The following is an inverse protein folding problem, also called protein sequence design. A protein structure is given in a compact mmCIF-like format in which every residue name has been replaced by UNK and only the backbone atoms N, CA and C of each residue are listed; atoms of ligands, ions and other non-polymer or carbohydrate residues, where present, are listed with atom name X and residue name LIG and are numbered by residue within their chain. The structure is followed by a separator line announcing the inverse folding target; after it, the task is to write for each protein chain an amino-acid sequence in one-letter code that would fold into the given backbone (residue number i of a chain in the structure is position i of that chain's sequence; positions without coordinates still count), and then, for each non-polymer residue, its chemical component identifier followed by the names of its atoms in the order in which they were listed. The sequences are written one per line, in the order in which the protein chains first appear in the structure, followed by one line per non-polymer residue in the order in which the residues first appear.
data_IF_813898702010
#
_entry.id   IF_813898702010
#
_cell.length_a   1.000
_cell.length_b   1.000
_cell.length_c   1.000
_cell.angle_alpha   90.00
_cell.angle_beta   90.00
_cell.angle_gamma   90.00
#
_symmetry.space_group_name_H-M   'P 1'
#
loop_
_entity.id
_entity.type
_entity.pdbx_description
1 polymer ?
#
# COMPACT_ATOMS: atom_id res chain seq x y z
N UNK A 1 14.68 -20.83 -2.66
CA UNK A 1 13.40 -19.96 -2.55
C UNK A 1 12.54 -19.74 -3.80
N UNK A 2 12.57 -19.53 -4.80
CA UNK A 2 12.12 -19.30 -5.77
C UNK A 2 11.24 -20.88 -5.81
N UNK A 3 11.74 -21.81 -6.28
CA UNK A 3 10.76 -23.26 -5.94
C UNK A 3 9.80 -23.32 -4.90
N UNK A 4 10.11 -22.84 -3.87
CA UNK A 4 9.29 -22.61 -2.66
C UNK A 4 8.39 -22.27 -2.91
N UNK A 5 8.61 -20.41 -3.46
CA UNK A 5 7.46 -20.03 -3.63
C UNK A 5 6.26 -20.47 -4.72
N UNK A 6 6.50 -20.76 -5.43
CA UNK A 6 6.00 -21.71 -6.57
C UNK A 6 4.89 -22.71 -6.34
N UNK A 7 5.33 -23.35 -4.70
CA UNK A 7 4.77 -24.96 -5.00
C UNK A 7 4.16 -24.51 -3.69
N UNK A 8 3.93 -23.15 -3.41
CA UNK A 8 3.16 -22.69 -2.25
C UNK A 8 1.38 -23.15 -2.40
N UNK A 9 0.96 -23.63 -1.29
CA UNK A 9 -0.81 -23.95 -1.20
C UNK A 9 -0.79 -22.07 -1.11
N UNK A 10 -2.38 -22.11 -1.71
CA UNK A 10 -2.68 -20.87 -1.66
C UNK A 10 -3.00 -20.28 -0.73
N UNK A 11 -3.68 -20.98 0.49
CA UNK A 11 -3.63 -20.71 1.90
C UNK A 11 -2.18 -19.82 2.63
N UNK A 12 -1.31 -20.22 1.94
CA UNK A 12 0.69 -19.93 2.36
C UNK A 12 0.79 -18.69 1.70
N UNK A 13 0.22 -18.64 0.40
CA UNK A 13 0.33 -17.92 -0.33
C UNK A 13 0.00 -16.23 0.25
N UNK A 14 -1.47 -16.29 0.86
CA UNK A 14 -1.73 -15.24 1.40
C UNK A 14 -1.42 -15.02 2.16
N UNK A 15 -0.64 -15.82 3.05
CA UNK A 15 -0.34 -15.37 4.96
C UNK A 15 1.29 -14.73 4.51
N UNK A 16 1.74 -15.59 3.25
CA UNK A 16 2.68 -14.54 2.70
C UNK A 16 2.74 -13.20 2.52
N UNK A 17 1.84 -12.82 1.75
CA UNK A 17 1.21 -11.88 0.91
C UNK A 17 1.04 -10.48 1.98
N UNK A 18 0.00 -10.80 3.12
CA UNK A 18 -0.03 -10.35 4.32
C UNK A 18 1.21 -10.33 5.36
N UNK A 19 2.19 -11.05 5.39
CA UNK A 19 3.66 -10.70 6.24
C UNK A 19 4.10 -9.63 5.34
N UNK A 20 4.12 -9.90 3.84
CA UNK A 20 5.29 -8.81 3.30
C UNK A 20 4.06 -7.43 3.35
N UNK A 21 3.36 -7.22 3.53
CA UNK A 21 2.35 -5.72 3.41
C UNK A 21 2.58 -5.14 4.69
N UNK A 22 2.65 -6.13 5.87
CA UNK A 22 2.41 -5.91 6.78
C UNK A 22 3.83 -5.23 7.42
N UNK A 23 5.13 -5.84 7.16
CA UNK A 23 6.36 -5.51 6.66
C UNK A 23 6.44 -4.31 5.74
N UNK A 24 5.61 -3.57 5.21
CA UNK A 24 5.96 -2.44 3.84
C UNK A 24 5.02 -1.55 4.69
N UNK A 25 4.17 -1.63 5.55
CA UNK A 25 3.16 -0.68 6.02
C UNK A 25 4.17 0.11 7.62
N UNK A 26 5.08 -0.73 8.29
CA UNK A 26 5.54 -0.65 9.55
C UNK A 26 6.35 1.04 9.05
N UNK A 27 7.34 0.80 8.52
CA UNK A 27 7.64 2.76 8.24
C UNK A 27 7.30 3.67 7.32
N UNK A 28 5.83 3.18 6.61
CA UNK A 28 5.77 4.06 5.49
C UNK A 28 6.80 4.54 4.27
N UNK A 29 7.55 3.84 4.07
CA UNK A 29 8.36 3.69 2.70
C UNK A 29 9.79 4.15 2.89
N UNK A 30 10.46 3.67 4.38
CA UNK A 30 11.70 3.53 5.07
C UNK A 30 12.24 2.51 4.93
N UNK A 31 13.24 1.99 5.78
CA UNK A 31 14.35 1.01 5.00
C UNK A 31 13.49 -0.49 4.85
N UNK A 32 12.66 -0.84 6.31
CA UNK A 32 11.12 -2.26 5.94
C UNK A 32 10.55 -2.17 4.69
N UNK A 33 9.94 -0.99 4.28
CA UNK A 33 9.39 -1.19 2.70
C UNK A 33 10.03 -1.28 1.54
N UNK A 34 11.33 -0.53 1.78
CA UNK A 34 12.09 -0.74 0.37
C UNK A 34 12.53 -2.43 0.35
N UNK A 35 12.98 -2.83 1.60
CA UNK A 35 13.73 -4.13 1.57
C UNK A 35 12.69 -5.52 1.21
N UNK A 36 11.09 -5.02 1.64
CA UNK A 36 9.78 -5.55 1.01
C UNK A 36 10.04 -5.24 -0.62
N UNK A 37 9.63 -4.08 -0.79
CA UNK A 37 9.88 -3.83 -2.53
C UNK A 37 10.63 -4.54 -3.28
N UNK A 38 12.25 -4.60 -2.75
CA UNK A 38 13.13 -5.00 -3.47
C UNK A 38 12.91 -6.72 -3.38
N UNK A 39 12.07 -7.40 -2.21
CA UNK A 39 11.67 -8.80 -2.47
C UNK A 39 11.25 -9.21 -3.34
N UNK A 40 9.84 -8.30 -3.35
CA UNK A 40 8.75 -8.47 -4.11
C UNK A 40 8.94 -8.48 -5.67
N UNK A 41 10.08 -7.57 -5.51
CA UNK A 41 10.28 -6.97 -7.86
C UNK A 41 11.48 -8.67 -8.00
N UNK A 42 12.15 -9.34 -7.13
CA UNK A 42 13.17 -10.14 -7.16
C UNK A 42 12.61 -11.65 -7.39
N UNK A 43 11.51 -11.55 -7.02
CA UNK A 43 10.39 -12.68 -7.06
C UNK A 43 9.58 -12.42 -8.29
N UNK A 44 9.49 -11.35 -8.70
CA UNK A 44 8.74 -10.90 -9.70
C UNK A 44 9.85 -11.23 -11.08
N UNK A 45 11.23 -10.65 -10.93
CA UNK A 45 11.74 -10.87 -11.92
C UNK A 45 12.09 -12.49 -12.34
N UNK A 46 11.65 -13.61 -11.76
CA UNK A 46 11.31 -15.33 -11.31
C UNK A 46 9.86 -15.49 -11.86
N UNK A 47 9.52 -14.73 -12.66
CA UNK A 47 8.04 -14.83 -13.22
C UNK A 47 7.22 -15.18 -11.83
N UNK A 48 7.40 -15.06 -10.55
CA UNK A 48 6.35 -14.80 -9.48
C UNK A 48 5.56 -13.67 -9.22
N UNK A 49 4.55 -13.03 -9.88
CA UNK A 49 3.61 -12.11 -9.58
C UNK A 49 3.10 -11.72 -8.28
N UNK A 50 2.52 -12.78 -8.08
CA UNK A 50 1.51 -12.52 -6.84
C UNK A 50 2.29 -11.35 -5.52
N UNK A 51 3.20 -11.57 -4.74
CA UNK A 51 3.87 -11.05 -3.75
C UNK A 51 4.03 -9.93 -4.20
N UNK A 52 4.30 -8.63 -5.46
CA UNK A 52 4.40 -7.68 -6.21
C UNK A 52 3.02 -7.09 -6.14
N UNK A 53 2.29 -8.15 -6.52
CA UNK A 53 1.00 -7.41 -6.72
C UNK A 53 -0.32 -7.56 -5.57
N UNK A 54 0.28 -7.53 -4.51
CA UNK A 54 -0.29 -7.88 -3.14
C UNK A 54 0.12 -6.68 -2.22
N UNK A 55 1.79 -6.46 -2.48
CA UNK A 55 2.20 -5.00 -2.39
C UNK A 55 1.72 -3.76 -2.42
N UNK A 56 1.39 -3.65 -4.11
CA UNK A 56 0.86 -2.35 -4.96
C UNK A 56 -0.68 -2.36 -4.00
N UNK A 57 -1.39 -3.56 -3.81
CA UNK A 57 -3.00 -3.23 -3.18
C UNK A 57 -2.62 -2.45 -2.32
N UNK A 58 -1.97 -2.97 -1.35
CA UNK A 58 -1.75 -2.75 0.07
C UNK A 58 -1.39 -1.41 0.06
N UNK A 59 -0.57 -0.82 -0.82
CA UNK A 59 -0.44 0.63 -0.49
C UNK A 59 -1.29 1.48 -1.17
N UNK A 60 -1.73 1.08 -1.83
CA UNK A 60 -3.60 2.04 -2.66
C UNK A 60 -4.44 2.09 -1.85
N UNK A 61 -4.68 0.93 -1.04
CA UNK A 61 -5.59 0.49 -0.46
C UNK A 61 -6.00 2.33 0.78
N UNK A 62 -5.08 2.47 2.00
CA UNK A 62 -5.16 3.55 2.43
C UNK A 62 -5.35 4.77 2.22
N UNK A 63 -4.66 5.37 0.90
CA UNK A 63 -4.50 6.42 -0.04
C UNK A 63 -6.20 6.44 -1.01
N UNK A 64 -6.97 5.46 -0.93
CA UNK A 64 -7.98 5.48 -1.45
C UNK A 64 -9.16 5.75 -0.74
N UNK A 65 -8.88 5.11 0.31
CA UNK A 65 -9.93 5.31 1.65
C UNK A 65 -9.71 6.99 1.78
N UNK A 66 -8.70 7.15 2.16
CA UNK A 66 -8.43 9.05 2.64
C UNK A 66 -9.43 9.77 1.57
N UNK A 67 -8.98 9.57 -0.20
CA UNK A 67 -9.95 9.59 -0.94
C UNK A 67 -11.24 9.99 -0.76
N UNK A 68 -11.84 8.61 -1.06
CA UNK A 68 -13.36 8.48 -0.70
C UNK A 68 -13.64 9.09 0.74
N UNK A 69 -12.97 9.02 1.74
CA UNK A 69 -13.82 9.58 3.41
C UNK A 69 -13.50 10.90 2.83
N UNK A 70 -12.66 12.13 2.09
CA UNK A 70 -12.48 12.95 2.02
C UNK A 70 -13.85 13.54 1.10
N UNK A 71 -14.15 12.71 -0.35
CA UNK A 71 -14.64 13.16 -1.17
C UNK A 71 -16.08 12.94 -1.44
N UNK A 72 -16.64 11.97 -0.46
CA UNK A 72 -17.70 11.28 -0.51
C UNK A 72 -18.55 10.93 0.31
N UNK A 73 -17.89 11.07 1.97
CA UNK A 73 -18.46 10.46 3.30
C UNK A 73 -18.16 11.67 4.06
N UNK A 74 -17.32 12.27 4.32
CA UNK A 74 -17.43 13.53 5.27
C UNK A 74 -17.53 15.08 4.63
N UNK A 75 -17.45 15.10 3.05
CA UNK A 75 -18.09 15.96 2.21
C UNK A 75 -18.92 17.47 3.11
N UNK A 76 -19.24 17.38 4.10
CA UNK A 76 -20.10 18.56 4.82
C UNK A 76 -19.01 18.80 6.25
N UNK A 77 -18.03 17.90 6.33
CA UNK A 77 -17.32 18.02 7.85
C UNK A 77 -16.15 18.33 7.56
N UNK A 78 -15.45 18.24 6.09
CA UNK A 78 -14.13 18.65 5.78
C UNK A 78 -13.95 19.88 5.30
N UNK A 79 -13.00 20.29 5.67
CA UNK A 79 -12.37 21.53 5.46
C UNK A 79 -12.34 21.71 3.60
N UNK A 80 -12.03 23.19 3.24
CA UNK A 80 -11.24 23.25 2.09
C UNK A 80 -10.10 22.25 1.72
N UNK A 81 -9.04 22.92 2.81
CA UNK A 81 -7.73 21.77 2.39
C UNK A 81 -7.49 20.41 2.16
N UNK A 82 -8.50 19.78 3.38
CA UNK A 82 -9.29 18.33 3.35
C UNK A 82 -9.54 17.59 2.23
N UNK A 83 -10.52 18.41 1.22
CA UNK A 83 -11.21 18.13 -0.61
C UNK A 83 -9.82 18.13 -0.68
N UNK A 84 -8.97 19.33 -0.90
CA UNK A 84 -7.89 19.21 -2.18
C UNK A 84 -6.48 18.28 -1.74
N UNK A 85 -6.65 18.04 -0.77
CA UNK A 85 -5.66 16.96 -0.29
C UNK A 85 -6.61 15.27 -0.29
N UNK A 86 -7.56 15.20 -0.64
CA UNK A 86 -8.45 13.72 -1.18
C UNK A 86 -8.68 13.77 -2.60
N UNK A 87 -8.35 15.04 -3.07
CA UNK A 87 -8.06 15.20 -4.63
C UNK A 87 -6.30 14.41 -5.13
N UNK A 88 -5.85 14.81 -4.34
CA UNK A 88 -4.52 14.40 -4.31
C UNK A 88 -4.24 13.02 -3.85
N UNK A 89 -4.88 12.63 -2.99
CA UNK A 89 -4.15 11.38 -2.80
C UNK A 89 -4.93 10.30 -3.61
N UNK A 90 -6.31 10.63 -4.33
CA UNK A 90 -7.11 9.99 -5.27
C UNK A 90 -6.18 10.22 -6.29
N UNK A 91 -5.33 10.44 -7.01
CA UNK A 91 -4.44 10.53 -7.82
C UNK A 91 -3.22 9.83 -7.40
N UNK A 92 -2.82 10.23 -6.45
CA UNK A 92 -1.66 9.20 -6.09
C UNK A 92 -1.51 7.54 -5.46
N UNK A 93 -2.73 7.45 -5.32
CA UNK A 93 -2.88 5.65 -5.01
C UNK A 93 -2.99 5.29 -6.50
N UNK A 94 -3.02 6.13 -7.61
CA UNK A 94 -3.35 5.52 -8.81
C UNK A 94 -1.46 5.09 -9.09
N UNK A 95 -0.60 6.47 -8.84
CA UNK A 95 0.72 6.01 -8.53
C UNK A 95 2.03 5.04 -7.12
N UNK A 96 0.62 4.51 -6.23
CA UNK A 96 0.83 3.77 -5.38
C UNK A 96 2.09 4.09 -5.01
N UNK A 97 2.50 5.57 -4.23
CA UNK A 97 3.45 5.92 -3.34
C UNK A 97 2.60 6.62 -1.85
N UNK A 98 3.24 5.94 -0.79
CA UNK A 98 2.77 5.93 0.41
C UNK A 98 3.01 6.74 0.98
N UNK A 99 4.22 7.54 0.53
CA UNK A 99 4.32 8.90 1.32
C UNK A 99 3.55 9.96 2.13
N UNK A 100 2.71 10.31 1.15
CA UNK A 100 1.83 11.66 1.24
C UNK A 100 0.62 10.97 2.27
N UNK A 101 0.81 9.73 3.12
CA UNK A 101 -0.31 9.25 3.98
C UNK A 101 0.87 9.64 5.45
N UNK A 102 1.88 9.77 5.35
CA UNK A 102 2.81 10.34 6.49
C UNK A 102 2.38 11.72 7.55
N UNK A 103 1.79 13.22 6.33
CA UNK A 103 1.26 13.92 7.13
C UNK A 103 -0.21 13.85 7.52
N UNK A 104 -1.16 12.72 6.82
CA UNK A 104 -2.32 12.37 7.41
C UNK A 104 -2.12 11.86 8.37
N UNK A 105 -1.17 11.03 8.59
CA UNK A 105 -1.01 9.80 10.21
C UNK A 105 -0.69 10.61 11.34
N UNK A 106 0.33 12.00 11.20
CA UNK A 106 0.68 12.94 12.29
C UNK A 106 -0.70 13.74 12.15
N UNK A 107 -1.39 14.34 11.47
CA UNK A 107 -2.27 15.41 11.66
C UNK A 107 -3.69 15.14 12.47
N UNK A 108 -3.99 13.56 11.83
CA UNK A 108 -5.07 12.94 12.89
C UNK A 108 -4.32 11.43 13.34
N UNK A 109 -4.16 11.29 14.44
CA UNK A 109 -3.40 10.36 14.83
C UNK A 109 -4.10 9.30 15.44
#
# INVERSE_FOLDING_TARGET
MVKTLKVMSEVNAAFLGIGISVLAAIDMGGPCSKAATVFTLAAMAESVYGPNGELRMCCAIPLLGLAISSLLVSRSKNTKEEKQFGITAFFLSLAVSTEVAIPFAIKDP
#
